data_IF_875071866350
#
_entry.id   IF_875071866350
#
_cell.length_a   1.000
_cell.length_b   1.000
_cell.length_c   1.000
_cell.angle_alpha   90.00
_cell.angle_beta   90.00
_cell.angle_gamma   90.00
#
_symmetry.space_group_name_H-M   'P 1'
#
loop_
_entity.id
_entity.type
_entity.pdbx_description
1 polymer ?
#
# COMPACT_ATOMS: atom_id res chain seq x y z
N UNK A 1 7.89 -11.87 -14.44
CA UNK A 1 8.77 -11.13 -13.46
C UNK A 1 9.49 -11.69 -12.86
N UNK A 2 11.29 -11.11 -13.08
CA UNK A 2 12.21 -11.57 -12.21
C UNK A 2 11.87 -12.36 -10.99
N UNK A 3 11.92 -11.54 -10.07
CA UNK A 3 11.45 -12.19 -8.67
C UNK A 3 10.42 -13.32 -8.75
N UNK A 4 9.58 -13.36 -8.89
CA UNK A 4 8.41 -14.41 -8.99
C UNK A 4 9.10 -16.01 -9.47
N UNK A 5 10.36 -15.38 -10.85
CA UNK A 5 10.77 -16.69 -11.00
C UNK A 5 11.91 -16.98 -10.17
N UNK A 6 11.87 -16.57 -9.41
CA UNK A 6 13.46 -16.92 -8.58
C UNK A 6 14.73 -16.32 -8.71
N UNK A 7 14.42 -14.99 -8.77
CA UNK A 7 15.47 -14.11 -9.02
C UNK A 7 15.38 -13.58 -6.99
N UNK A 8 16.86 -13.44 -6.34
CA UNK A 8 16.96 -13.25 -5.32
C UNK A 8 17.00 -11.76 -4.68
N UNK A 9 17.57 -11.02 -5.69
CA UNK A 9 18.14 -9.70 -5.92
C UNK A 9 17.56 -8.87 -6.81
N UNK A 10 16.66 -7.67 -6.49
CA UNK A 10 16.23 -6.61 -7.68
C UNK A 10 17.20 -5.44 -7.50
N UNK A 11 17.93 -5.01 -8.23
CA UNK A 11 18.44 -3.84 -8.25
C UNK A 11 17.70 -2.92 -8.61
N UNK A 12 17.51 -1.84 -7.92
CA UNK A 12 16.32 -0.53 -8.28
C UNK A 12 16.40 0.38 -9.62
N UNK A 13 15.86 0.83 -10.13
CA UNK A 13 15.91 1.67 -11.33
C UNK A 13 15.70 3.13 -10.86
N UNK A 14 15.82 4.02 -11.06
CA UNK A 14 15.35 5.32 -10.35
C UNK A 14 15.10 6.06 -11.41
N UNK A 15 13.56 7.00 -11.37
CA UNK A 15 13.04 7.75 -12.78
C UNK A 15 14.50 8.36 -13.38
N UNK A 16 15.54 9.07 -13.28
CA UNK A 16 16.75 9.38 -13.76
C UNK A 16 17.48 8.42 -14.40
N UNK A 17 16.99 6.99 -14.90
CA UNK A 17 17.82 5.91 -15.61
C UNK A 17 17.53 6.65 -17.20
N UNK A 18 18.87 6.57 -17.68
CA UNK A 18 19.07 6.74 -19.05
C UNK A 18 18.88 8.20 -19.12
N UNK A 19 18.31 8.97 -18.41
CA UNK A 19 18.52 10.60 -18.13
C UNK A 19 19.34 11.51 -17.98
N UNK A 20 20.17 10.94 -16.51
CA UNK A 20 21.27 11.70 -15.76
C UNK A 20 21.32 10.93 -14.59
N UNK A 21 22.10 11.98 -13.57
CA UNK A 21 21.99 11.68 -12.00
C UNK A 21 20.81 11.52 -11.12
N UNK A 22 20.49 10.52 -10.52
CA UNK A 22 19.51 10.87 -9.83
C UNK A 22 19.60 11.87 -8.18
N UNK A 23 18.60 12.70 -8.49
CA UNK A 23 18.78 12.95 -6.71
C UNK A 23 17.72 12.34 -5.88
N UNK A 24 17.90 12.90 -4.61
CA UNK A 24 17.27 11.86 -3.31
C UNK A 24 16.05 11.28 -3.04
N UNK A 25 14.86 12.55 -4.24
CA UNK A 25 13.43 11.71 -4.52
C UNK A 25 13.40 10.80 -5.20
N UNK A 26 14.44 10.46 -6.49
CA UNK A 26 14.34 9.82 -7.61
C UNK A 26 14.78 8.53 -6.71
N UNK A 27 16.14 8.25 -6.11
CA UNK A 27 15.96 7.15 -5.21
C UNK A 27 15.19 6.42 -4.05
N UNK A 28 14.57 7.46 -3.67
CA UNK A 28 14.11 7.06 -2.59
C UNK A 28 12.58 6.61 -3.62
N UNK A 29 12.11 6.80 -4.84
CA UNK A 29 10.97 6.55 -5.40
C UNK A 29 11.15 4.97 -6.35
N UNK A 30 12.77 4.96 -6.40
CA UNK A 30 13.37 3.86 -6.83
C UNK A 30 13.12 2.37 -5.80
N UNK A 31 13.76 3.10 -4.85
CA UNK A 31 13.66 1.92 -3.25
C UNK A 31 12.08 1.87 -3.29
N UNK A 32 11.38 2.34 -3.50
CA UNK A 32 9.93 2.40 -2.65
C UNK A 32 9.49 1.25 -3.95
N UNK A 33 9.46 1.59 -5.07
CA UNK A 33 9.12 0.73 -6.17
C UNK A 33 9.70 -0.64 -6.40
N UNK A 34 10.84 -0.72 -6.22
CA UNK A 34 11.65 -2.16 -5.72
C UNK A 34 10.96 -2.50 -4.64
N UNK A 35 10.83 -2.38 -3.69
CA UNK A 35 10.09 -2.97 -2.51
C UNK A 35 8.83 -3.37 -2.69
N UNK A 36 8.05 -2.58 -3.42
CA UNK A 36 6.94 -3.20 -3.64
C UNK A 36 6.75 -4.71 -4.61
N UNK A 37 7.85 -4.20 -5.91
CA UNK A 37 8.04 -5.54 -7.02
C UNK A 37 8.48 -6.79 -6.28
N UNK A 38 9.96 -6.45 -4.88
CA UNK A 38 9.84 -7.67 -4.29
C UNK A 38 8.84 -8.35 -3.34
N UNK A 39 8.26 -7.03 -2.61
CA UNK A 39 6.83 -7.70 -2.06
C UNK A 39 5.64 -8.49 -2.99
N UNK A 40 5.67 -8.31 -4.26
CA UNK A 40 4.82 -8.89 -4.99
C UNK A 40 5.51 -10.06 -5.16
N UNK A 41 6.67 -10.06 -5.53
CA UNK A 41 7.69 -11.30 -5.87
C UNK A 41 7.50 -12.65 -4.54
N UNK A 42 7.15 -12.07 -3.62
CA UNK A 42 6.76 -12.90 -2.13
C UNK A 42 5.54 -13.57 -2.01
N UNK A 43 4.63 -12.77 -2.29
CA UNK A 43 3.42 -13.26 -2.77
C UNK A 43 3.02 -14.46 -3.84
N UNK A 44 3.23 -13.89 -4.46
CA UNK A 44 3.45 -14.92 -6.08
C UNK A 44 4.53 -16.56 -5.49
N UNK A 45 5.14 -16.16 -4.69
CA UNK A 45 6.00 -17.56 -4.23
C UNK A 45 5.02 -18.40 -3.29
N UNK A 46 4.31 -17.37 -2.56
CA UNK A 46 3.91 -17.90 -1.35
C UNK A 46 4.99 -17.61 0.09
N UNK A 47 5.49 -16.67 0.28
CA UNK A 47 6.28 -16.43 1.22
C UNK A 47 5.72 -16.82 2.36
N UNK A 48 6.32 -17.25 3.09
CA UNK A 48 5.39 -17.05 4.59
C UNK A 48 4.99 -15.59 5.44
N UNK A 49 3.67 -14.89 5.34
CA UNK A 49 3.38 -13.81 6.22
C UNK A 49 3.22 -12.86 5.16
N UNK A 50 3.67 -13.00 3.88
CA UNK A 50 3.20 -11.73 2.88
C UNK A 50 1.58 -11.78 2.49
N UNK A 51 1.31 -12.73 2.26
CA UNK A 51 -0.04 -12.51 2.34
C UNK A 51 -1.01 -12.08 3.57
N UNK A 52 -0.61 -12.67 4.65
CA UNK A 52 -1.08 -12.09 5.93
C UNK A 52 -0.87 -10.30 6.66
N UNK A 53 0.40 -9.83 5.80
CA UNK A 53 0.62 -8.40 5.70
C UNK A 53 -0.27 -7.87 4.98
N UNK A 54 -0.64 -8.42 3.53
CA UNK A 54 -1.77 -7.35 2.87
C UNK A 54 -3.47 -7.94 3.47
N UNK A 55 -3.40 -9.04 4.12
CA UNK A 55 -4.67 -9.06 4.98
C UNK A 55 -4.78 -8.17 6.00
N UNK A 56 -4.17 -8.00 6.97
CA UNK A 56 -4.08 -6.97 7.79
C UNK A 56 -4.19 -5.24 7.25
N UNK A 57 -3.19 -4.93 6.57
CA UNK A 57 -3.35 -3.77 5.67
C UNK A 57 -5.09 -3.94 4.60
N UNK A 58 -5.57 -4.76 4.65
CA UNK A 58 -6.50 -4.80 4.17
C UNK A 58 -7.86 -4.71 4.76
N UNK A 59 -8.10 -5.61 6.15
CA UNK A 59 -8.26 -5.14 7.22
C UNK A 59 -8.24 -3.69 8.01
N UNK A 60 -7.29 -3.23 8.06
CA UNK A 60 -7.19 -1.87 8.68
C UNK A 60 -7.98 -1.00 7.88
N UNK A 61 -7.98 -1.16 6.46
CA UNK A 61 -8.60 -0.33 4.92
C UNK A 61 -10.05 -0.58 5.73
N UNK A 62 -10.70 -1.59 6.02
CA UNK A 62 -12.33 -1.99 5.97
C UNK A 62 -12.40 -1.20 7.50
N UNK A 63 -11.83 -1.83 8.34
CA UNK A 63 -12.26 -0.77 9.45
C UNK A 63 -11.95 0.52 9.63
N UNK A 64 -11.78 1.09 8.38
CA UNK A 64 -10.64 2.74 8.60
C UNK A 64 -10.25 3.14 9.96
N UNK A 65 -9.26 2.09 9.83
CA UNK A 65 -8.18 2.16 11.04
C UNK A 65 -7.04 2.88 10.34
N UNK A 66 -6.74 4.43 10.12
CA UNK A 66 -5.60 5.06 9.54
C UNK A 66 -4.44 4.60 10.30
N UNK A 67 -4.26 4.79 11.90
CA UNK A 67 -3.36 4.43 12.56
C UNK A 67 -2.61 2.79 12.10
N UNK A 68 -3.29 1.74 12.09
CA UNK A 68 -2.77 0.48 11.86
C UNK A 68 -2.53 0.61 10.07
N UNK A 69 -3.20 1.42 9.19
CA UNK A 69 -2.66 1.40 7.89
C UNK A 69 -1.52 2.23 7.78
N UNK A 70 -1.15 3.39 8.47
CA UNK A 70 0.13 3.79 8.13
C UNK A 70 0.94 3.12 8.87
N UNK A 71 1.16 2.27 10.50
CA UNK A 71 1.70 1.44 10.90
C UNK A 71 2.46 -0.01 9.29
N UNK A 72 1.42 -0.04 9.25
CA UNK A 72 1.15 -1.45 7.96
C UNK A 72 1.93 -0.79 6.34
N UNK A 73 1.80 0.76 6.08
CA UNK A 73 2.02 0.92 4.72
C UNK A 73 3.89 0.69 5.07
N UNK A 74 4.14 0.00 3.48
CA UNK A 74 5.42 0.38 2.91
C UNK A 74 5.76 2.01 2.85
N UNK A 75 5.28 2.88 2.68
CA UNK A 75 5.87 3.96 2.52
C UNK A 75 4.63 4.87 3.43
N UNK A 76 4.89 5.11 4.88
CA UNK A 76 4.08 5.74 6.06
C UNK A 76 4.26 7.16 5.78
N UNK A 77 5.63 7.76 5.66
CA UNK A 77 5.37 9.37 5.16
C UNK A 77 4.42 9.82 4.22
N UNK A 78 4.62 8.98 2.60
CA UNK A 78 3.46 9.14 1.65
C UNK A 78 2.15 9.41 2.47
N UNK A 79 1.73 8.20 2.99
CA UNK A 79 0.44 7.78 3.51
C UNK A 79 -0.05 9.11 3.98
N UNK A 80 0.86 9.73 5.35
CA UNK A 80 0.59 10.64 6.41
C UNK A 80 0.15 11.88 5.41
N UNK A 81 1.33 12.10 4.07
CA UNK A 81 1.05 13.42 3.86
C UNK A 81 -0.03 13.37 2.62
N UNK A 82 -0.44 11.85 2.19
CA UNK A 82 -1.61 11.57 1.22
C UNK A 82 -2.88 12.15 2.05
N UNK A 83 -3.40 11.72 3.62
CA UNK A 83 -3.93 11.26 4.46
C UNK A 83 -4.22 12.67 5.38
N UNK A 84 -4.25 13.64 4.61
CA UNK A 84 -3.35 14.95 5.89
C UNK A 84 -5.18 15.72 5.95
N UNK A 85 -6.48 14.80 5.80
CA UNK A 85 -7.55 15.28 6.53
C UNK A 85 -8.30 14.57 7.59
N UNK A 86 -8.55 15.28 8.70
CA UNK A 86 -9.22 14.46 9.71
C UNK A 86 -10.49 13.83 9.75
N UNK A 87 -11.03 13.45 8.27
CA UNK A 87 -12.03 12.73 8.07
C UNK A 87 -11.73 11.26 7.98
N UNK A 88 -12.88 10.62 8.16
CA UNK A 88 -12.83 9.01 8.51
C UNK A 88 -12.69 8.21 6.81
N UNK A 89 -12.44 9.27 5.68
CA UNK A 89 -12.93 9.00 4.52
C UNK A 89 -11.53 9.07 3.56
N UNK A 90 -11.43 8.22 2.33
CA UNK A 90 -10.72 8.45 1.38
C UNK A 90 -11.73 9.40 0.82
N UNK A 91 -11.08 10.34 0.40
CA UNK A 91 -11.96 12.17 0.34
C UNK A 91 -12.41 11.36 -1.89
N UNK A 92 -12.47 10.66 -2.14
CA UNK A 92 -12.47 10.09 -3.13
C UNK A 92 -14.08 9.56 -3.88
N UNK A 93 -15.13 8.85 -2.97
CA UNK A 93 -16.43 8.28 -2.93
C UNK A 93 -17.14 8.97 -2.23
N UNK A 94 -16.92 9.65 -1.13
CA UNK A 94 -17.77 10.33 -0.34
C UNK A 94 -18.98 8.96 -0.19
N UNK A 95 -20.45 9.67 0.10
CA UNK A 95 -21.25 8.47 0.30
C UNK A 95 -21.88 7.14 -0.62
N UNK A 96 -20.89 7.28 -2.26
CA UNK A 96 -20.88 6.36 -2.83
C UNK A 96 -19.45 5.08 -2.08
N UNK A 97 -19.33 5.20 -1.35
CA UNK A 97 -18.36 4.65 -0.85
C UNK A 97 -18.44 2.95 -0.98
N UNK A 98 -17.93 1.97 -1.57
CA UNK A 98 -18.08 0.53 -2.00
C UNK A 98 -18.13 -0.25 -0.91
N UNK A 99 -16.98 0.15 0.56
CA UNK A 99 -17.02 -0.20 1.50
C UNK A 99 -18.07 -0.14 2.53
N UNK A 100 -18.27 1.42 2.52
CA UNK A 100 -19.79 1.34 3.31
C UNK A 100 -20.72 0.59 2.60
N UNK A 101 -21.17 0.69 2.10
CA UNK A 101 -22.35 -0.11 1.13
C UNK A 101 -22.31 -1.31 1.69
N UNK A 102 -21.07 -2.09 1.27
CA UNK A 102 -20.99 -3.75 1.62
C UNK A 102 -20.55 -3.61 3.11
N UNK A 103 -20.38 -2.83 4.07
CA UNK A 103 -20.53 -2.95 5.67
C UNK A 103 -21.76 -3.11 5.74
N UNK A 104 -22.52 -2.15 5.51
CA UNK A 104 -24.02 -1.95 5.54
C UNK A 104 -24.50 -3.22 5.40
N UNK A 105 -24.64 -3.63 4.42
CA UNK A 105 -25.00 -4.83 3.70
C UNK A 105 -24.70 -6.06 4.43
N UNK A 106 -23.98 -6.29 5.15
CA UNK A 106 -23.60 -7.35 5.98
C UNK A 106 -23.68 -7.18 7.56
N UNK A 107 -24.67 -5.75 7.78
CA UNK A 107 -24.15 -5.26 9.45
C UNK A 107 -23.06 -5.89 10.04
N UNK A 108 -21.86 -5.39 9.20
CA UNK A 108 -20.59 -5.57 10.25
C UNK A 108 -20.20 -4.44 9.96
N UNK A 109 -20.34 -3.77 11.21
CA UNK A 109 -20.00 -2.41 11.87
C UNK A 109 -20.94 -1.47 11.32
N UNK A 110 -21.21 -0.29 12.41
CA UNK A 110 -21.70 1.10 11.69
C UNK A 110 -20.87 1.92 11.72
N UNK A 111 -20.72 1.59 9.63
CA UNK A 111 -20.02 2.86 9.07
C UNK A 111 -21.04 4.20 9.36
N UNK A 112 -20.82 4.90 10.16
CA UNK A 112 -21.10 6.49 10.34
C UNK A 112 -20.03 7.06 9.61
N UNK A 113 -20.80 7.81 7.90
CA UNK A 113 -19.98 8.49 7.42
C UNK A 113 -19.97 9.78 7.96
#
# INVERSE_FOLDING_TARGET
>A
MAGAAGADILCYVTPAEHIGYPNAQDVYRGVVASRIAAHVADLAKGYPGAENWDLQMSQARREQNLEAQKTLALDQERLTNFHSSEKPFCKKCGKGCAMAVAGEFFQELPWEC
#
